data_IF_833485967602
#
_entry.id   IF_833485967602
#
_cell.length_a   1.000
_cell.length_b   1.000
_cell.length_c   1.000
_cell.angle_alpha   90.00
_cell.angle_beta   90.00
_cell.angle_gamma   90.00
#
_symmetry.space_group_name_H-M   'P 1'
#
loop_
_entity.id
_entity.type
_entity.pdbx_description
1 polymer ?
#
# COMPACT_ATOMS: atom_id res chain seq x y z
N UNK A 1 -13.99 -4.61 -11.42
CA UNK A 1 -14.87 -3.52 -11.28
C UNK A 1 -14.91 -2.49 -10.25
N UNK A 2 -14.31 -1.33 -10.03
CA UNK A 2 -14.57 -0.41 -8.40
C UNK A 2 -15.55 -1.42 -7.68
N UNK A 3 -15.46 -1.30 -6.30
CA UNK A 3 -16.99 -1.90 -5.95
C UNK A 3 -17.04 -0.80 -4.60
N UNK A 4 -16.11 -0.22 -4.71
CA UNK A 4 -16.16 0.79 -3.11
C UNK A 4 -15.69 2.30 -3.75
N UNK A 5 -15.59 3.41 -3.02
CA UNK A 5 -15.56 4.81 -3.22
C UNK A 5 -14.21 4.70 -2.37
N UNK A 6 -13.35 6.09 -2.87
CA UNK A 6 -11.94 6.27 -1.97
C UNK A 6 -12.84 6.76 -0.51
N UNK A 7 -13.58 7.37 -0.61
CA UNK A 7 -14.19 8.04 0.69
C UNK A 7 -14.25 6.71 1.77
N UNK A 8 -15.34 5.57 0.91
CA UNK A 8 -15.67 4.84 1.61
C UNK A 8 -14.44 3.80 2.24
N UNK A 9 -13.41 3.83 1.52
CA UNK A 9 -11.76 3.33 1.82
C UNK A 9 -11.65 3.73 2.86
N UNK A 10 -11.19 4.69 2.52
CA UNK A 10 -10.78 6.00 3.65
C UNK A 10 -11.70 5.89 5.20
N UNK A 11 -12.94 6.01 4.78
CA UNK A 11 -13.74 5.48 6.47
C UNK A 11 -13.27 4.38 6.83
N UNK A 12 -13.32 3.31 6.23
CA UNK A 12 -12.78 1.93 6.76
C UNK A 12 -11.74 1.62 7.52
N UNK A 13 -10.68 2.45 6.64
CA UNK A 13 -9.48 2.31 7.54
C UNK A 13 -9.48 2.99 8.73
N UNK A 14 -10.14 4.08 8.53
CA UNK A 14 -10.26 5.17 9.93
C UNK A 14 -10.60 4.70 11.25
N UNK A 15 -11.67 3.57 10.99
CA UNK A 15 -12.83 2.78 11.66
C UNK A 15 -11.33 1.49 12.27
N UNK A 16 -11.40 0.96 11.35
CA UNK A 16 -10.31 -0.18 11.86
C UNK A 16 -9.08 0.05 12.38
N UNK A 17 -8.50 1.45 12.72
CA UNK A 17 -7.27 1.31 13.01
C UNK A 17 -7.77 2.96 14.13
N UNK A 18 -8.76 3.24 14.28
CA UNK A 18 -8.97 3.90 15.37
C UNK A 18 -8.27 5.56 15.16
N UNK A 19 -8.32 5.74 13.28
CA UNK A 19 -7.74 6.89 13.42
C UNK A 19 -8.67 8.16 12.76
N UNK A 20 -7.99 9.52 13.60
CA UNK A 20 -8.89 10.40 13.11
C UNK A 20 -8.17 11.18 12.08
N UNK A 21 -8.92 12.17 11.56
CA UNK A 21 -8.17 12.62 10.06
C UNK A 21 -6.77 13.68 10.05
N UNK A 22 -6.57 13.85 11.16
CA UNK A 22 -5.29 14.61 11.75
C UNK A 22 -4.26 13.26 11.83
N UNK A 23 -4.20 12.28 12.52
CA UNK A 23 -3.53 11.13 12.71
C UNK A 23 -2.81 10.64 11.11
N UNK A 24 -4.06 11.08 10.36
CA UNK A 24 -4.00 10.68 8.85
C UNK A 24 -2.89 11.69 8.45
N UNK A 25 -3.02 13.18 8.39
CA UNK A 25 -2.64 14.49 8.20
C UNK A 25 -0.90 14.04 8.50
N UNK A 26 -0.42 13.44 9.63
CA UNK A 26 0.36 13.31 10.56
C UNK A 26 1.40 12.50 9.59
N UNK A 27 0.84 11.16 9.74
CA UNK A 27 1.13 9.65 9.02
C UNK A 27 2.01 10.11 7.21
N UNK A 28 0.81 11.62 6.72
CA UNK A 28 1.23 11.16 5.37
C UNK A 28 2.50 12.57 5.23
N UNK A 29 2.80 13.21 6.65
CA UNK A 29 3.58 14.55 6.78
C UNK A 29 5.13 13.99 5.73
N UNK A 30 5.83 13.29 6.00
CA UNK A 30 7.34 13.06 5.95
C UNK A 30 6.65 12.32 3.96
N UNK A 31 5.92 11.85 3.57
CA UNK A 31 5.81 11.42 2.39
C UNK A 31 5.07 12.91 1.37
N UNK A 32 4.59 13.70 2.20
CA UNK A 32 4.25 15.02 1.78
C UNK A 32 5.45 15.91 1.27
N UNK A 33 6.43 16.17 2.51
CA UNK A 33 7.46 16.54 2.53
C UNK A 33 8.76 16.05 0.97
N UNK A 34 8.96 14.68 1.02
CA UNK A 34 9.55 14.08 0.31
C UNK A 34 9.48 14.23 -1.43
N UNK A 35 8.47 14.09 -1.24
CA UNK A 35 7.78 14.08 -2.83
C UNK A 35 7.28 15.38 -3.43
N UNK A 36 7.24 16.75 -2.20
CA UNK A 36 6.97 18.26 -2.76
C UNK A 36 5.29 18.04 -3.13
N UNK A 37 4.54 17.29 -2.21
CA UNK A 37 2.91 17.26 -2.38
C UNK A 37 2.19 17.77 -1.22
N UNK A 38 1.68 18.62 -1.10
CA UNK A 38 0.62 19.73 -0.55
C UNK A 38 -0.51 18.77 -0.17
N UNK A 39 -0.78 17.95 1.04
CA UNK A 39 -2.06 17.76 1.35
C UNK A 39 -2.68 18.43 2.88
N UNK A 40 -3.66 19.16 2.75
CA UNK A 40 -4.24 19.97 3.35
C UNK A 40 -5.33 19.61 4.27
N UNK A 41 -5.47 19.73 5.09
CA UNK A 41 -6.77 19.33 6.21
C UNK A 41 -8.38 19.51 5.62
N UNK A 42 -8.68 20.36 5.03
CA UNK A 42 -9.32 20.97 4.16
C UNK A 42 -9.43 19.93 2.90
N UNK A 43 -8.63 19.29 1.82
CA UNK A 43 -8.65 18.27 1.24
C UNK A 43 -9.26 17.38 1.71
N UNK A 44 -7.95 16.58 2.85
CA UNK A 44 -8.75 15.36 3.34
C UNK A 44 -10.30 15.51 3.98
N UNK A 45 -10.54 16.37 4.63
CA UNK A 45 -12.01 15.82 4.71
C UNK A 45 -13.00 16.29 4.03
N UNK A 46 -12.47 16.83 2.62
CA UNK A 46 -13.50 16.42 1.29
C UNK A 46 -13.07 15.43 0.71
N UNK A 47 -11.90 14.66 0.83
CA UNK A 47 -12.10 12.85 0.79
C UNK A 47 -12.63 11.90 1.32
N UNK A 48 -12.77 12.49 2.54
CA UNK A 48 -13.27 11.39 3.77
C UNK A 48 -14.79 11.59 3.72
N UNK A 49 -15.49 12.93 3.15
CA UNK A 49 -16.93 12.94 2.86
C UNK A 49 -16.89 12.43 1.71
N UNK A 50 -16.26 12.40 0.35
CA UNK A 50 -16.57 11.85 -0.72
C UNK A 50 -16.83 13.29 -1.36
N UNK A 51 -16.95 14.10 -1.69
CA UNK A 51 -17.59 15.89 -2.02
C UNK A 51 -16.07 15.68 -3.30
N UNK A 52 -14.73 15.08 -2.93
CA UNK A 52 -13.88 15.57 -3.94
C UNK A 52 -13.23 14.00 -4.07
N UNK A 53 -12.68 13.79 -5.11
CA UNK A 53 -11.64 12.29 -5.01
C UNK A 53 -10.15 13.34 -5.13
N UNK A 54 -9.24 12.22 -4.12
CA UNK A 54 -8.15 12.42 -4.40
C UNK A 54 -7.25 12.55 -5.83
N UNK A 55 -6.77 13.28 -6.57
CA UNK A 55 -5.65 12.47 -7.67
C UNK A 55 -4.57 12.20 -7.30
N UNK A 56 -3.96 11.31 -8.12
CA UNK A 56 -2.56 10.48 -8.22
C UNK A 56 -1.79 10.17 -7.15
N UNK A 57 -1.41 12.03 -7.29
CA UNK A 57 -0.12 12.02 -6.11
C UNK A 57 -0.56 12.20 -4.51
N UNK A 58 -1.67 12.40 -4.71
CA UNK A 58 -2.04 11.94 -3.47
C UNK A 58 -2.91 10.67 -2.67
N UNK A 59 -3.28 9.99 -3.92
CA UNK A 59 -3.49 8.39 -3.58
C UNK A 59 -2.13 7.55 -3.50
N UNK A 60 -1.11 8.22 -4.01
CA UNK A 60 0.19 7.76 -3.70
C UNK A 60 0.74 8.21 -2.11
N UNK A 61 0.58 9.69 -2.12
CA UNK A 61 1.03 9.74 -0.05
C UNK A 61 0.02 8.50 0.85
N UNK A 62 -1.20 8.81 0.36
CA UNK A 62 -2.44 8.22 1.66
C UNK A 62 -2.20 7.08 1.54
N UNK A 63 -1.99 6.41 0.50
CA UNK A 63 -1.29 4.77 0.14
C UNK A 63 0.21 4.68 0.80
N UNK A 64 0.82 5.43 0.59
CA UNK A 64 2.54 5.07 1.87
C UNK A 64 1.97 5.13 3.26
N UNK A 65 1.25 6.48 3.22
CA UNK A 65 1.15 6.91 4.85
C UNK A 65 0.44 5.79 5.71
N UNK A 66 -0.74 5.10 4.62
CA UNK A 66 -1.99 4.56 5.37
C UNK A 66 -1.29 2.81 5.00
N UNK A 67 -0.11 2.62 4.33
CA UNK A 67 0.21 1.05 3.90
C UNK A 67 -0.63 0.25 3.48
N UNK A 68 -1.17 1.01 2.78
CA UNK A 68 -2.43 0.33 1.87
C UNK A 68 -2.06 0.56 0.31
N UNK A 69 -2.20 -0.45 -0.70
CA UNK A 69 -2.57 -0.15 -1.95
C UNK A 69 -3.17 0.63 -2.62
N UNK A 70 -3.33 1.42 -3.74
CA UNK A 70 -3.92 2.62 -4.09
C UNK A 70 -4.70 2.20 -4.60
N UNK A 71 -4.49 0.80 -5.59
CA UNK A 71 -5.91 0.01 -6.03
C UNK A 71 -6.93 -0.21 -4.98
N UNK A 72 -6.40 -0.73 -3.29
CA UNK A 72 -7.51 -0.66 -2.98
C UNK A 72 -7.88 0.45 -2.25
N UNK A 73 -7.37 1.49 -2.30
CA UNK A 73 -8.08 3.01 -1.83
C UNK A 73 -9.11 3.35 -2.59
N UNK A 74 -8.26 3.18 -4.00
CA UNK A 74 -9.49 3.54 -5.29
C UNK A 74 -10.69 2.47 -5.80
N UNK A 75 -10.95 1.72 -4.15
CA UNK A 75 -12.06 1.04 -4.54
C UNK A 75 -12.53 -0.31 -5.58
N UNK A 76 -10.66 -1.05 -5.45
CA UNK A 76 -10.97 -2.58 -6.03
C UNK A 76 -11.10 -3.37 -5.23
N UNK A 77 -11.19 -4.78 -5.74
CA UNK A 77 -10.92 -5.97 -4.58
C UNK A 77 -10.11 -6.15 -5.07
N UNK A 78 -8.78 -5.73 -4.20
CA UNK A 78 -7.76 -6.38 -3.79
C UNK A 78 -6.99 -6.51 -2.76
N UNK A 79 -6.06 -6.56 -2.25
CA UNK A 79 -5.54 -6.73 -1.19
C UNK A 79 -5.30 -5.55 -0.33
N UNK A 80 -5.75 -5.09 0.95
CA UNK A 80 -5.48 -3.64 1.48
C UNK A 80 -4.13 -3.26 1.46
N UNK A 81 -3.30 -4.11 1.97
CA UNK A 81 -1.88 -3.93 2.26
C UNK A 81 -1.21 -3.99 0.75
N UNK A 82 -0.38 -3.11 1.19
CA UNK A 82 0.46 -2.47 0.30
C UNK A 82 1.39 -3.78 0.16
N UNK A 83 1.83 -4.70 -0.89
CA UNK A 83 2.75 -5.46 -1.27
C UNK A 83 4.43 -4.94 -1.01
N UNK A 84 4.62 -4.57 -0.06
CA UNK A 84 5.81 -4.00 0.23
C UNK A 84 6.64 -5.32 0.54
N UNK A 85 7.87 -5.74 -0.54
CA UNK A 85 9.10 -6.96 0.04
C UNK A 85 9.76 -6.07 1.17
N UNK A 86 9.29 -5.51 2.31
CA UNK A 86 10.12 -4.92 3.43
C UNK A 86 10.33 -6.09 4.13
N UNK A 87 11.32 -6.69 4.74
CA UNK A 87 11.73 -7.25 5.68
C UNK A 87 11.40 -7.54 6.80
N UNK A 88 11.05 -6.55 7.43
CA UNK A 88 10.35 -6.20 8.00
C UNK A 88 8.78 -6.69 8.38
N UNK A 89 7.65 -7.20 7.17
CA UNK A 89 6.78 -7.97 7.55
C UNK A 89 6.49 -9.19 7.07
N UNK A 90 7.58 -9.74 6.62
CA UNK A 90 8.10 -10.96 6.18
C UNK A 90 8.05 -11.65 7.27
N UNK A 91 7.27 -13.29 7.86
CA UNK A 91 7.59 -14.35 8.66
C UNK A 91 9.10 -14.73 8.76
N UNK A 92 9.51 -15.29 9.46
CA UNK A 92 10.96 -15.48 9.34
C UNK A 92 11.68 -16.11 8.34
N UNK A 93 10.81 -16.77 7.59
CA UNK A 93 10.86 -18.06 5.75
C UNK A 93 10.85 -16.63 5.19
N UNK A 94 10.24 -15.74 5.24
CA UNK A 94 9.90 -14.72 3.63
C UNK A 94 11.10 -14.07 4.45
N UNK A 95 12.32 -14.14 5.66
CA UNK A 95 13.22 -13.14 5.42
C UNK A 95 14.58 -13.78 4.78
N UNK A 96 14.31 -14.43 5.84
CA UNK A 96 15.34 -15.95 4.86
C UNK A 96 15.70 -16.13 3.50
N UNK A 97 14.61 -16.31 3.18
CA UNK A 97 14.19 -16.15 1.53
C UNK A 97 14.81 -14.73 0.73
N UNK A 98 14.76 -13.94 1.32
CA UNK A 98 15.38 -12.68 0.52
C UNK A 98 16.24 -12.17 0.88
N UNK A 99 17.12 -13.13 1.79
CA UNK A 99 18.28 -12.68 2.16
C UNK A 99 19.53 -14.00 1.17
N UNK A 100 18.89 -14.96 1.43
CA UNK A 100 19.67 -15.80 0.33
C UNK A 100 19.59 -15.72 -1.10
N UNK A 101 18.22 -15.31 -1.05
CA UNK A 101 18.09 -15.18 -3.06
C UNK A 101 18.78 -13.81 -3.23
N UNK A 102 18.61 -12.83 -2.52
CA UNK A 102 19.87 -11.59 -2.68
C UNK A 102 21.53 -12.25 -2.88
N UNK A 103 22.17 -13.31 -2.39
CA UNK A 103 23.17 -14.00 -2.50
C UNK A 103 23.35 -14.75 -3.37
N UNK A 104 22.46 -15.27 -4.24
CA UNK A 104 22.49 -16.13 -5.43
C UNK A 104 22.66 -14.66 -7.20
N UNK A 105 23.27 -15.71 -7.93
CA UNK A 105 23.39 -15.41 -9.47
C UNK A 105 22.48 -15.29 -10.29
N UNK A 106 22.30 -14.42 -10.85
CA UNK A 106 21.26 -13.93 -11.85
C UNK A 106 20.95 -15.40 -12.66
N UNK A 107 21.40 -15.93 -13.43
CA UNK A 107 21.17 -17.56 -13.29
C UNK A 107 20.89 -18.57 -12.22
N UNK A 108 21.26 -18.48 -11.15
CA UNK A 108 20.56 -19.19 -10.08
C UNK A 108 19.01 -18.58 -9.31
N UNK A 109 18.94 -17.21 -9.72
CA UNK A 109 17.81 -16.28 -9.34
C UNK A 109 16.68 -16.97 -10.51
N UNK A 110 16.80 -17.36 -11.49
CA UNK A 110 16.10 -17.50 -12.70
C UNK A 110 15.52 -18.92 -12.04
N UNK A 111 16.76 -19.90 -11.78
CA UNK A 111 16.47 -21.74 -12.07
C UNK A 111 15.14 -21.36 -11.02
N UNK A 112 15.67 -20.57 -9.15
CA UNK A 112 14.96 -20.78 -8.31
C UNK A 112 13.17 -20.19 -8.70
N UNK A 113 13.14 -18.81 -9.45
CA UNK A 113 11.47 -18.69 -9.81
C UNK A 113 11.07 -19.35 -10.70
N UNK A 114 11.80 -20.09 -11.50
CA UNK A 114 11.20 -21.13 -12.35
C UNK A 114 10.56 -22.23 -11.73
N UNK A 115 11.17 -22.82 -10.32
CA UNK A 115 10.41 -23.74 -9.65
C UNK A 115 9.22 -23.03 -8.79
N UNK A 116 9.30 -22.01 -8.58
CA UNK A 116 8.12 -21.18 -7.60
C UNK A 116 6.59 -21.46 -8.66
N UNK A 117 7.19 -20.68 -10.20
CA UNK A 117 6.04 -20.54 -11.10
C UNK A 117 5.49 -21.91 -11.20
N UNK A 118 6.36 -23.14 -11.58
CA UNK A 118 6.04 -24.60 -11.86
C UNK A 118 4.55 -24.73 -10.56
N UNK A 119 5.48 -24.31 -9.35
CA UNK A 119 4.40 -24.95 -7.76
C UNK A 119 3.20 -24.20 -8.17
N UNK A 120 3.27 -22.66 -8.17
CA UNK A 120 1.73 -21.83 -8.89
C UNK A 120 1.32 -22.31 -9.58
N UNK A 121 1.82 -22.89 -10.62
CA UNK A 121 0.68 -23.29 -11.62
C UNK A 121 0.14 -24.32 -11.40
N UNK A 122 0.25 -25.23 -10.76
CA UNK A 122 0.10 -26.53 -10.19
C UNK A 122 -0.96 -26.22 -9.04
N UNK A 123 -1.53 -25.24 -8.72
CA UNK A 123 -3.00 -24.84 -7.64
C UNK A 123 -3.91 -24.41 -8.19
#
# INVERSE_FOLDING_TARGET
MKKYTTSQRLKQIMEARQLRQVDILEAAEPFCKKYNVKLEKNALSQYVSGKVEPGQEKLTILGMALGVSEAWLMGYEVPMERYTLTTENGNERTREFIELFGLLTAEQQALIISQIKGILANQ
#
